data_IF_438089716804
#
_entry.id   IF_438089716804
#
_cell.length_a   1.000
_cell.length_b   1.000
_cell.length_c   1.000
_cell.angle_alpha   90.00
_cell.angle_beta   90.00
_cell.angle_gamma   90.00
#
_symmetry.space_group_name_H-M   'P 1'
#
loop_
_entity.id
_entity.type
_entity.pdbx_description
1 polymer ?
#
# COMPACT_ATOMS: atom_id res chain seq x y z
N UNK A 1 -1.03 31.29 8.51
CA UNK A 1 -1.83 29.99 8.32
C UNK A 1 -0.68 29.29 7.90
N UNK A 2 -0.27 27.92 7.96
CA UNK A 2 0.59 27.23 7.36
C UNK A 2 0.43 26.58 6.38
N UNK A 3 0.84 26.59 4.78
CA UNK A 3 0.48 26.52 3.73
C UNK A 3 1.65 25.12 3.40
N UNK A 4 0.40 23.87 3.32
CA UNK A 4 1.07 22.78 3.08
C UNK A 4 0.76 22.10 1.38
N UNK A 5 1.35 22.24 0.63
CA UNK A 5 0.82 21.29 -0.28
C UNK A 5 1.32 20.02 -0.58
N UNK A 6 0.15 19.47 -0.92
CA UNK A 6 0.51 17.35 -1.07
C UNK A 6 0.48 17.67 -2.70
N UNK A 7 1.37 16.55 -3.01
CA UNK A 7 1.46 16.36 -4.37
C UNK A 7 1.48 15.02 -4.86
N UNK A 8 0.81 14.26 -5.37
CA UNK A 8 0.47 12.91 -5.59
C UNK A 8 0.09 12.55 -7.31
N UNK A 9 0.11 11.64 -8.14
CA UNK A 9 -0.34 11.22 -9.55
C UNK A 9 -0.81 9.49 -9.72
N UNK A 10 -0.10 8.89 -8.74
CA UNK A 10 -1.02 7.48 -8.92
C UNK A 10 -1.64 7.00 -7.99
N UNK A 11 -2.54 5.99 -8.76
CA UNK A 11 -3.60 5.59 -7.47
C UNK A 11 -3.06 5.03 -5.95
N UNK A 12 -1.36 4.61 -6.25
CA UNK A 12 -1.19 4.11 -4.88
C UNK A 12 -0.74 5.26 -3.88
N UNK A 13 -0.22 6.26 -4.63
CA UNK A 13 0.07 7.63 -3.83
C UNK A 13 -1.17 7.65 -3.20
N UNK A 14 -2.53 8.74 -4.11
CA UNK A 14 -3.78 8.52 -3.75
C UNK A 14 -4.04 8.11 -2.24
N UNK A 15 -4.45 7.01 -2.70
CA UNK A 15 -5.45 6.01 -1.26
C UNK A 15 -4.09 6.45 -0.37
N UNK A 16 -2.72 6.41 -0.12
CA UNK A 16 -1.91 6.49 0.86
C UNK A 16 -1.95 8.24 1.66
N UNK A 17 -2.15 9.28 0.54
CA UNK A 17 -2.31 10.36 0.97
C UNK A 17 -3.54 11.41 1.13
N UNK A 18 -4.81 10.16 0.62
CA UNK A 18 -6.12 10.80 1.10
C UNK A 18 -6.60 10.84 2.49
N UNK A 19 -6.24 10.28 2.89
CA UNK A 19 -6.36 10.65 4.87
C UNK A 19 -5.59 11.81 5.50
N UNK A 20 -4.49 11.65 4.50
CA UNK A 20 -3.50 13.26 5.15
C UNK A 20 -4.04 14.10 4.42
N UNK A 21 -4.41 14.08 3.61
CA UNK A 21 -5.57 15.39 2.79
C UNK A 21 -6.17 15.90 3.72
N UNK A 22 -7.41 14.59 4.00
CA UNK A 22 -8.51 14.81 5.05
C UNK A 22 -7.95 15.56 6.12
N UNK A 23 -6.84 15.02 6.84
CA UNK A 23 -6.40 15.09 8.23
C UNK A 23 -5.92 17.09 8.03
N UNK A 24 -5.24 17.09 7.24
CA UNK A 24 -4.75 18.84 6.92
C UNK A 24 -6.27 19.70 6.82
N UNK A 25 -7.03 19.51 6.32
CA UNK A 25 -8.19 20.01 6.06
C UNK A 25 -9.14 19.93 7.27
N UNK A 26 -8.59 19.04 8.40
CA UNK A 26 -9.54 19.24 9.41
C UNK A 26 -8.71 20.58 10.63
N UNK A 27 -7.70 20.65 9.89
CA UNK A 27 -6.67 21.67 11.65
C UNK A 27 -6.55 23.53 10.73
N UNK A 28 -7.02 24.31 11.67
CA UNK A 28 -7.54 25.90 11.32
C UNK A 28 -6.35 26.21 11.24
N UNK A 29 -5.37 25.56 11.52
CA UNK A 29 -3.44 26.12 11.38
C UNK A 29 -3.27 26.16 9.92
N UNK A 30 -3.67 25.33 9.37
CA UNK A 30 -3.13 24.55 7.84
C UNK A 30 -4.48 25.47 6.59
N UNK A 31 -3.94 26.21 5.58
CA UNK A 31 -4.28 25.79 4.53
C UNK A 31 -3.75 24.84 3.36
N UNK A 32 -4.67 23.79 3.18
CA UNK A 32 -4.20 22.55 2.34
C UNK A 32 -4.46 22.79 0.76
N UNK A 33 -3.39 22.84 0.36
CA UNK A 33 -3.68 22.50 -1.32
C UNK A 33 -3.39 21.35 -2.13
N UNK A 34 -4.45 20.80 -2.63
CA UNK A 34 -4.01 19.52 -3.28
C UNK A 34 -3.68 19.79 -4.34
N UNK A 35 -2.37 18.91 -5.35
CA UNK A 35 -1.70 19.35 -6.38
C UNK A 35 -1.87 17.66 -7.17
N UNK A 36 -2.54 17.19 -8.09
CA UNK A 36 -2.34 16.38 -8.31
C UNK A 36 -1.25 15.86 -10.09
N UNK A 37 -0.74 14.93 -10.30
CA UNK A 37 -0.16 14.89 -11.52
C UNK A 37 -0.67 13.94 -12.59
N UNK A 38 -1.81 13.11 -11.63
CA UNK A 38 -2.09 12.14 -13.15
C UNK A 38 -1.85 11.62 -14.29
N UNK A 39 -0.87 11.10 -13.51
CA UNK A 39 0.32 10.28 -14.25
C UNK A 39 -0.75 8.45 -14.44
N UNK A 40 -1.79 8.45 -13.61
CA UNK A 40 -3.13 7.19 -13.93
C UNK A 40 -4.14 7.50 -13.85
N UNK A 41 -4.84 8.37 -15.03
CA UNK A 41 -5.65 9.03 -14.84
C UNK A 41 -6.86 8.86 -13.92
N UNK A 42 -7.66 7.25 -15.03
CA UNK A 42 -8.97 7.05 -14.10
C UNK A 42 -8.81 6.41 -13.08
N UNK A 43 -7.34 5.63 -12.87
CA UNK A 43 -7.33 4.91 -11.52
C UNK A 43 -7.46 6.01 -10.44
N UNK A 44 -7.16 7.01 -10.63
CA UNK A 44 -6.24 8.24 -9.73
C UNK A 44 -8.06 8.99 -9.18
N UNK A 45 -8.95 9.51 -9.95
CA UNK A 45 -9.96 9.80 -10.32
C UNK A 45 -11.06 9.10 -9.22
N UNK A 46 -11.09 7.51 -9.48
CA UNK A 46 -11.85 7.00 -8.21
C UNK A 46 -11.63 6.97 -6.74
N UNK A 47 -10.14 7.12 -6.15
CA UNK A 47 -9.56 7.49 -4.99
C UNK A 47 -10.38 8.82 -4.84
N UNK A 48 -10.17 9.66 -6.00
CA UNK A 48 -10.36 11.08 -5.24
C UNK A 48 -12.26 11.24 -5.28
N UNK A 49 -12.83 10.47 -6.18
CA UNK A 49 -13.96 10.00 -5.53
C UNK A 49 -14.42 9.71 -3.97
N UNK A 50 -13.95 8.24 -3.67
CA UNK A 50 -13.91 7.61 -2.56
C UNK A 50 -13.67 8.40 -1.36
N UNK A 51 -12.95 9.32 -1.48
CA UNK A 51 -11.79 9.92 0.17
C UNK A 51 -13.09 11.74 -0.38
N UNK A 52 -13.76 11.61 -0.87
CA UNK A 52 -14.50 13.13 -1.52
C UNK A 52 -13.28 14.48 -1.46
N UNK A 53 -12.20 14.21 -2.23
CA UNK A 53 -10.96 14.98 -2.46
C UNK A 53 -11.11 15.89 -3.79
N UNK A 54 -11.10 17.28 -3.94
CA UNK A 54 -11.31 17.61 -4.78
C UNK A 54 -9.70 18.74 -5.41
N UNK A 55 -9.22 18.25 -5.98
CA UNK A 55 -7.65 18.69 -6.55
C UNK A 55 -7.80 20.24 -6.55
N UNK A 56 -7.41 21.63 -6.00
CA UNK A 56 -7.26 22.71 -6.77
C UNK A 56 -6.04 22.99 -7.57
N UNK A 57 -5.12 21.70 -8.13
CA UNK A 57 -4.44 21.93 -9.53
C UNK A 57 -4.75 20.47 -9.97
N UNK A 58 -4.72 20.24 -10.99
CA UNK A 58 -4.72 18.90 -11.91
C UNK A 58 -3.38 19.33 -12.87
N UNK A 59 -2.47 18.56 -12.97
CA UNK A 59 -1.60 19.14 -14.28
C UNK A 59 -1.82 18.02 -15.34
N UNK A 60 -2.89 17.24 -15.41
CA UNK A 60 -2.71 16.41 -16.40
C UNK A 60 -1.97 15.37 -17.36
N UNK A 61 -0.95 15.30 -17.25
CA UNK A 61 0.29 14.99 -17.53
C UNK A 61 0.22 13.78 -18.29
N UNK A 62 -0.53 12.47 -18.10
CA UNK A 62 -1.09 11.13 -18.91
C UNK A 62 -0.61 11.43 -19.98
N UNK A 63 -0.13 10.74 -21.11
CA UNK A 63 0.10 10.22 -21.97
C UNK A 63 0.12 8.62 -22.69
N UNK A 64 0.01 8.13 -23.40
CA UNK A 64 0.10 6.88 -23.52
C UNK A 64 1.28 6.38 -24.39
N UNK A 65 2.01 5.23 -23.68
CA UNK A 65 3.72 5.04 -23.89
C UNK A 65 4.68 6.34 -23.64
N UNK A 66 4.39 7.29 -22.73
CA UNK A 66 5.86 8.08 -22.31
C UNK A 66 6.15 7.41 -21.51
N UNK A 67 7.70 8.43 -21.30
CA UNK A 67 9.03 7.37 -21.26
C UNK A 67 9.15 8.14 -19.45
N UNK A 68 9.75 7.55 -18.72
CA UNK A 68 10.10 8.25 -17.81
C UNK A 68 10.98 9.60 -17.29
N UNK A 69 11.58 10.04 -18.32
CA UNK A 69 12.27 11.47 -18.83
C UNK A 69 10.85 12.26 -19.22
N UNK A 70 10.26 11.71 -19.54
CA UNK A 70 8.80 12.92 -20.71
C UNK A 70 7.99 13.05 -19.34
N UNK A 71 7.98 11.93 -18.21
CA UNK A 71 7.12 12.22 -16.59
C UNK A 71 7.80 13.09 -15.91
N UNK A 72 9.17 12.71 -15.87
CA UNK A 72 9.75 13.98 -15.05
C UNK A 72 9.48 15.56 -15.93
N UNK A 73 9.43 15.59 -16.73
CA UNK A 73 9.83 16.86 -17.44
C UNK A 73 8.83 17.84 -17.22
N UNK A 74 7.69 16.80 -17.37
CA UNK A 74 5.99 17.58 -18.05
C UNK A 74 6.03 17.74 -15.92
N UNK A 75 5.91 16.94 -15.12
CA UNK A 75 6.01 16.94 -13.95
C UNK A 75 6.81 18.32 -13.06
N UNK A 76 8.04 18.46 -13.59
CA UNK A 76 9.18 19.30 -13.26
C UNK A 76 8.35 20.71 -13.45
N UNK A 77 7.80 21.02 -14.51
CA UNK A 77 7.70 21.96 -15.35
C UNK A 77 6.26 22.33 -15.23
N UNK A 78 5.40 21.88 -14.64
CA UNK A 78 4.36 21.87 -14.50
C UNK A 78 3.64 22.62 -12.74
N UNK A 79 4.80 21.45 -11.93
CA UNK A 79 4.59 22.47 -11.06
C UNK A 79 5.39 23.19 -10.67
N UNK A 80 6.53 23.68 -11.37
CA UNK A 80 7.27 25.19 -11.08
C UNK A 80 6.28 26.12 -11.05
N UNK A 81 5.26 26.33 -12.02
CA UNK A 81 4.62 27.75 -11.94
C UNK A 81 3.07 27.63 -10.92
N UNK A 82 2.87 26.53 -11.08
CA UNK A 82 2.43 26.48 -9.14
C UNK A 82 2.68 26.15 -8.30
N UNK A 83 4.16 26.05 -7.80
CA UNK A 83 4.62 26.56 -6.71
C UNK A 83 5.03 28.00 -6.69
N UNK A 84 5.28 28.68 -7.62
CA UNK A 84 5.93 30.06 -7.90
C UNK A 84 4.31 30.92 -6.76
N UNK A 85 3.45 30.34 -7.69
CA UNK A 85 1.86 31.39 -7.71
C UNK A 85 1.89 30.62 -6.00
N UNK A 86 1.19 29.52 -5.53
CA UNK A 86 1.46 29.30 -4.26
C UNK A 86 2.47 29.59 -3.26
N UNK A 87 3.71 29.45 -3.28
CA UNK A 87 4.81 29.69 -2.37
C UNK A 87 3.96 28.93 -0.84
N UNK A 88 3.69 27.51 -1.37
CA UNK A 88 3.50 26.57 0.21
C UNK A 88 4.77 26.51 1.46
N UNK A 89 4.68 27.18 2.58
CA UNK A 89 5.36 26.67 3.08
C UNK A 89 6.17 25.02 3.55
N UNK A 90 5.69 24.32 2.64
CA UNK A 90 5.65 23.11 2.52
C UNK A 90 5.19 22.45 1.55
N UNK A 91 5.88 21.06 0.84
CA UNK A 91 5.66 20.37 -0.51
C UNK A 91 5.19 19.03 0.36
N UNK A 92 4.66 18.08 0.38
CA UNK A 92 4.34 17.26 0.98
C UNK A 92 4.16 15.83 -0.64
N UNK A 93 5.75 14.68 -0.54
CA UNK A 93 5.50 13.82 -1.48
C UNK A 93 5.21 12.55 -0.98
N UNK A 94 4.77 11.76 -1.36
CA UNK A 94 4.94 10.25 -1.19
C UNK A 94 5.41 8.88 -1.70
N UNK A 95 6.30 8.36 -0.78
CA UNK A 95 7.07 6.96 -1.86
C UNK A 95 8.17 7.27 -2.62
N UNK A 96 7.70 6.51 -3.61
CA UNK A 96 8.89 6.78 -4.44
C UNK A 96 8.42 6.57 -6.12
N UNK A 97 7.60 7.41 -6.85
CA UNK A 97 7.22 7.45 -7.46
C UNK A 97 8.16 8.50 -8.56
N UNK A 98 7.91 8.30 -9.89
CA UNK A 98 8.40 9.43 -11.01
C UNK A 98 7.84 11.07 -10.47
N UNK A 99 6.63 10.82 -10.13
CA UNK A 99 5.89 11.79 -9.42
C UNK A 99 6.31 12.20 -8.50
N UNK A 100 6.90 11.56 -7.52
CA UNK A 100 7.52 12.20 -5.83
C UNK A 100 8.77 12.72 -6.23
N UNK A 101 9.40 11.92 -7.28
CA UNK A 101 11.05 12.85 -7.41
C UNK A 101 10.85 13.55 -7.90
N UNK A 102 10.23 13.90 -9.40
CA UNK A 102 9.97 15.47 -10.11
C UNK A 102 9.13 16.13 -8.90
N UNK A 103 8.32 15.92 -8.31
CA UNK A 103 7.45 17.01 -7.27
C UNK A 103 8.78 17.36 -6.15
N UNK A 104 9.56 16.64 -5.96
CA UNK A 104 10.32 16.75 -4.67
C UNK A 104 11.53 18.13 -5.50
N UNK A 105 11.76 17.41 -6.52
CA UNK A 105 12.66 18.68 -7.40
C UNK A 105 12.37 19.79 -7.57
N UNK A 106 11.10 20.09 -7.63
CA UNK A 106 10.47 21.36 -7.91
C UNK A 106 10.63 22.19 -7.06
N UNK A 107 10.03 21.41 -5.83
CA UNK A 107 10.15 22.17 -4.75
C UNK A 107 11.27 22.49 -4.05
N UNK A 108 12.23 21.53 -4.43
CA UNK A 108 13.74 22.16 -4.39
C UNK A 108 14.34 23.32 -4.95
N UNK A 109 14.10 23.34 -5.93
CA UNK A 109 14.17 24.57 -7.08
C UNK A 109 13.83 25.76 -6.76
N UNK A 110 12.57 25.91 -6.35
CA UNK A 110 12.06 26.80 -5.96
C UNK A 110 11.89 27.44 -3.90
N UNK A 111 13.16 26.60 -3.58
CA UNK A 111 13.49 26.87 -1.92
C UNK A 111 12.06 26.62 -1.30
N UNK A 112 11.52 25.72 -1.46
CA UNK A 112 10.36 25.18 -0.84
C UNK A 112 10.48 23.58 0.14
N UNK A 113 10.73 23.91 1.41
CA UNK A 113 10.64 22.73 2.06
C UNK A 113 9.90 21.52 1.93
N UNK A 114 10.48 20.37 1.94
CA UNK A 114 10.08 19.32 1.68
C UNK A 114 9.98 18.08 2.91
N UNK A 115 8.51 17.57 2.71
CA UNK A 115 8.23 16.46 3.95
C UNK A 115 8.32 15.32 2.88
N UNK A 116 8.55 14.53 3.19
CA UNK A 116 8.59 12.69 2.38
C UNK A 116 7.98 12.10 3.53
N UNK A 117 6.76 11.38 2.83
CA UNK A 117 5.87 10.46 3.56
C UNK A 117 6.20 9.14 2.94
N UNK A 118 6.21 7.86 3.56
CA UNK A 118 6.97 6.64 3.23
C UNK A 118 8.48 6.95 3.43
N UNK A 119 9.07 7.48 4.06
CA UNK A 119 10.62 7.89 3.63
C UNK A 119 11.39 6.57 4.23
N UNK A 120 12.54 6.44 4.02
CA UNK A 120 13.82 5.71 4.41
C UNK A 120 13.17 3.87 4.79
N UNK A 121 12.37 3.75 3.20
CA UNK A 121 12.27 2.15 3.22
C UNK A 121 13.57 2.17 1.78
N UNK A 122 14.39 1.40 2.08
CA UNK A 122 15.59 0.46 1.27
C UNK A 122 15.33 -0.89 0.69
N UNK A 123 15.53 -0.82 -0.35
CA UNK A 123 16.59 -2.47 -1.27
C UNK A 123 18.17 -2.28 -0.98
N UNK A 124 18.89 -1.25 -1.07
CA UNK A 124 20.01 -0.79 -1.53
C UNK A 124 20.83 -1.74 -3.01
N UNK A 125 19.93 -1.95 -3.70
CA UNK A 125 19.95 -2.29 -5.24
C UNK A 125 19.18 -1.40 -5.87
N UNK A 126 20.01 -0.52 -6.37
CA UNK A 126 19.67 0.48 -7.39
C UNK A 126 18.53 0.34 -8.77
N UNK A 127 18.60 -1.30 -8.84
CA UNK A 127 17.73 -1.25 -10.17
C UNK A 127 16.49 -2.09 -9.47
N UNK A 128 16.75 -2.86 -8.49
CA UNK A 128 15.54 -2.89 -7.99
C UNK A 128 14.94 -2.96 -7.02
N UNK A 129 13.74 -2.42 -6.58
CA UNK A 129 12.53 -2.26 -8.08
C UNK A 129 13.46 -0.78 -8.58
N UNK A 130 13.09 -1.17 -10.01
CA UNK A 130 13.27 -0.05 -10.70
C UNK A 130 12.17 0.67 -11.50
N UNK A 131 12.16 2.62 -11.35
CA UNK A 131 13.02 3.23 -10.91
C UNK A 131 13.00 3.68 -9.50
N UNK A 132 11.98 2.84 -8.77
CA UNK A 132 11.63 3.70 -7.84
C UNK A 132 12.52 3.37 -6.18
N UNK A 133 13.72 2.53 -6.07
CA UNK A 133 14.95 2.65 -5.14
C UNK A 133 15.87 4.17 -5.52
N UNK A 134 16.44 4.06 -6.44
CA UNK A 134 16.79 5.26 -6.82
C UNK A 134 15.43 6.50 -6.56
N UNK A 135 14.66 6.69 -6.75
CA UNK A 135 13.72 7.94 -6.83
C UNK A 135 13.74 8.04 -5.23
N UNK A 136 13.71 7.16 -4.44
CA UNK A 136 13.28 7.30 -2.58
C UNK A 136 14.55 7.97 -2.17
N UNK A 137 15.57 7.23 -2.76
CA UNK A 137 17.13 8.06 -1.95
C UNK A 137 17.12 9.25 -2.21
N UNK A 138 16.80 9.62 -4.16
CA UNK A 138 17.17 11.10 -4.01
C UNK A 138 16.31 12.18 -3.61
N UNK A 139 15.20 11.42 -3.43
CA UNK A 139 14.09 12.81 -2.47
C UNK A 139 14.42 12.43 -1.47
N UNK A 140 15.03 11.09 -0.43
CA UNK A 140 15.47 11.67 0.67
C UNK A 140 17.02 12.64 1.20
N UNK A 141 17.61 12.83 -0.06
CA UNK A 141 18.44 13.75 0.02
C UNK A 141 17.78 14.88 -0.38
N UNK A 142 16.82 15.44 -0.54
CA UNK A 142 16.57 16.69 -0.85
C UNK A 142 14.83 16.91 0.54
N UNK A 143 14.86 16.09 1.27
CA UNK A 143 13.72 16.29 2.34
C UNK A 143 14.66 17.28 3.65
N UNK A 144 13.19 17.65 4.02
CA UNK A 144 13.25 18.42 5.40
C UNK A 144 12.73 17.77 6.40
N UNK A 145 12.05 17.52 6.39
CA UNK A 145 11.08 16.54 7.35
C UNK A 145 10.94 15.06 6.54
N UNK A 146 11.15 13.69 7.19
CA UNK A 146 11.10 12.40 6.84
C UNK A 146 9.70 11.88 7.95
N UNK A 147 9.16 11.34 7.12
CA UNK A 147 7.80 10.60 7.74
C UNK A 147 7.97 9.04 7.59
N UNK A 148 9.00 8.16 8.52
CA UNK A 148 9.26 7.00 8.53
C UNK A 148 8.35 6.25 8.47
N UNK A 149 7.64 5.19 7.64
CA UNK A 149 6.44 4.29 8.34
C UNK A 149 6.95 2.91 9.76
N UNK A 150 8.52 2.72 10.04
CA UNK A 150 8.88 1.94 10.86
C UNK A 150 10.17 2.35 11.21
N UNK A 151 10.45 1.48 12.39
CA UNK A 151 11.58 2.34 13.02
C UNK A 151 13.27 1.55 12.13
N UNK A 152 12.96 0.42 11.27
CA UNK A 152 14.02 0.02 10.17
C UNK A 152 14.22 1.61 9.15
N UNK A 153 12.93 1.69 8.84
CA UNK A 153 13.06 2.79 7.67
C UNK A 153 13.83 4.47 8.49
N UNK A 154 13.15 4.12 9.63
CA UNK A 154 14.39 5.48 10.19
C UNK A 154 15.94 5.05 10.75
N UNK A 155 16.05 3.64 10.30
CA UNK A 155 17.41 3.24 10.90
C UNK A 155 18.34 3.57 9.58
N UNK A 156 17.52 3.06 8.13
CA UNK A 156 17.83 3.72 6.79
C UNK A 156 18.62 4.73 6.77
N UNK A 157 17.60 5.91 7.47
CA UNK A 157 17.84 7.53 7.18
C UNK A 157 18.93 7.67 8.27
N UNK A 158 19.29 7.26 9.47
CA UNK A 158 20.29 7.89 9.95
C UNK A 158 21.41 6.84 9.52
N UNK A 159 21.50 5.62 8.87
CA UNK A 159 22.98 5.22 8.81
C UNK A 159 23.46 6.23 7.20
N UNK A 160 22.08 7.00 6.40
CA UNK A 160 22.37 7.96 5.13
C UNK A 160 22.45 9.23 5.97
N UNK A 161 23.20 9.37 7.09
CA UNK A 161 24.03 10.90 8.21
C UNK A 161 22.43 11.35 7.96
N UNK A 162 21.27 11.27 8.06
CA UNK A 162 20.10 12.45 8.03
C UNK A 162 19.81 12.25 9.61
N UNK A 163 19.66 13.68 10.08
CA UNK A 163 19.64 14.23 11.01
C UNK A 163 18.46 13.50 12.09
N UNK A 164 18.46 12.90 13.23
CA UNK A 164 17.71 12.26 14.01
C UNK A 164 16.29 13.22 13.91
N UNK A 165 16.76 14.89 14.43
CA UNK A 165 15.45 15.57 15.17
C UNK A 165 14.12 15.86 13.70
N UNK A 166 15.20 15.61 12.49
CA UNK A 166 14.26 15.46 11.33
C UNK A 166 12.90 14.12 11.25
N UNK A 167 13.57 13.12 11.82
CA UNK A 167 12.70 11.89 11.23
C UNK A 167 11.78 11.84 12.31
N UNK A 168 10.39 11.62 11.94
CA UNK A 168 9.49 10.90 12.82
C UNK A 168 9.12 9.76 12.28
N UNK A 169 8.62 9.10 13.25
CA UNK A 169 8.11 7.22 12.76
C UNK A 169 6.83 7.41 13.23
N UNK A 170 6.16 7.48 12.18
CA UNK A 170 4.80 8.00 11.95
C UNK A 170 3.66 7.13 11.66
N UNK A 171 4.08 5.62 11.21
CA UNK A 171 3.80 4.42 10.70
C UNK A 171 3.35 4.59 8.87
N UNK A 172 2.66 3.70 8.47
CA UNK A 172 2.23 3.97 7.14
C UNK A 172 0.67 4.62 6.99
N UNK A 173 0.23 5.36 6.62
CA UNK A 173 -0.56 6.23 6.15
C UNK A 173 -2.05 5.30 5.27
N UNK A 174 -1.26 4.14 4.69
CA UNK A 174 -2.14 3.34 4.19
C UNK A 174 -3.16 2.60 5.31
N UNK A 175 -2.57 2.36 6.64
CA UNK A 175 -3.64 1.57 7.85
C UNK A 175 -4.71 3.21 7.79
N UNK A 176 -4.74 4.49 7.69
CA UNK A 176 -5.14 5.30 7.89
C UNK A 176 -6.72 4.88 6.92
N UNK A 177 -5.75 4.75 5.33
CA UNK A 177 -7.13 5.02 4.30
C UNK A 177 -7.85 4.06 5.13
N UNK A 178 -7.74 2.42 5.75
CA UNK A 178 -8.21 1.63 5.96
C UNK A 178 -9.50 1.78 6.83
N UNK A 179 -9.34 3.17 7.79
CA UNK A 179 -10.48 3.57 8.36
C UNK A 179 -11.77 3.98 7.81
N UNK A 180 -11.18 4.43 6.77
CA UNK A 180 -12.59 5.10 5.54
C UNK A 180 -13.35 4.37 4.93
N UNK A 181 -12.00 3.02 4.23
CA UNK A 181 -12.70 2.35 2.82
C UNK A 181 -13.39 1.26 3.83
N UNK A 182 -13.02 0.49 5.15
CA UNK A 182 -13.87 -0.70 5.52
C UNK A 182 -14.91 0.07 6.06
N UNK A 183 -15.85 -0.54 5.50
CA UNK A 183 -17.50 -0.35 6.29
C UNK A 183 -17.99 -1.42 6.94
N UNK A 184 -18.52 -1.56 8.61
CA UNK A 184 -19.14 -2.65 8.59
C UNK A 184 -20.39 -2.85 7.92
N UNK A 185 -20.79 -1.81 7.43
CA UNK A 185 -22.33 -2.28 6.11
C UNK A 185 -22.19 -3.08 4.83
N UNK A 186 -20.76 -2.90 4.57
CA UNK A 186 -20.36 -3.20 3.45
C UNK A 186 -20.92 -5.16 3.12
N UNK A 187 -21.81 -4.76 2.30
CA UNK A 187 -22.38 -6.12 1.36
C UNK A 187 -22.02 -5.84 -0.30
N UNK A 188 -21.79 -7.42 -0.19
CA UNK A 188 -21.29 -7.80 -1.83
C UNK A 188 -22.33 -9.46 -2.32
N UNK A 189 -22.69 -9.94 -3.43
CA UNK A 189 -23.24 -11.18 -3.42
C UNK A 189 -22.25 -12.20 -3.28
N UNK A 190 -21.08 -12.04 -3.19
CA UNK A 190 -20.36 -12.95 -2.72
C UNK A 190 -19.89 -13.33 -1.26
N UNK A 191 -20.07 -12.54 -0.48
CA UNK A 191 -20.64 -12.64 1.12
C UNK A 191 -21.97 -13.33 1.18
N UNK A 192 -22.87 -12.99 0.88
CA UNK A 192 -24.35 -14.30 0.66
C UNK A 192 -23.57 -15.85 0.11
N UNK A 193 -22.79 -15.56 -0.99
CA UNK A 193 -22.02 -16.76 -1.16
C UNK A 193 -21.28 -18.06 -0.41
N UNK A 194 -20.55 -16.69 0.59
CA UNK A 194 -19.82 -17.04 1.72
C UNK A 194 -20.84 -17.58 2.83
N UNK A 195 -21.39 -16.34 3.14
CA UNK A 195 -22.89 -17.21 4.22
C UNK A 195 -21.75 -17.03 5.74
N UNK A 196 -22.04 -18.29 6.40
CA UNK A 196 -21.14 -18.42 7.77
C UNK A 196 -20.19 -18.78 7.48
N UNK A 197 -19.25 -19.43 6.54
CA UNK A 197 -18.02 -20.30 6.10
C UNK A 197 -16.69 -18.90 6.32
N UNK A 198 -15.38 -19.96 7.03
CA UNK A 198 -14.31 -19.40 7.06
C UNK A 198 -14.36 -18.54 5.82
N UNK A 199 -13.72 -17.86 5.28
CA UNK A 199 -13.46 -17.14 3.73
C UNK A 199 -11.53 -16.97 3.88
N UNK A 200 -11.02 -17.41 3.01
CA UNK A 200 -9.74 -17.11 2.87
C UNK A 200 -9.80 -16.26 1.94
N UNK A 201 -9.15 -15.02 1.66
CA UNK A 201 -8.54 -14.13 0.65
C UNK A 201 -7.39 -14.51 -0.10
N UNK A 202 -7.46 -15.32 -1.31
CA UNK A 202 -6.52 -15.42 -2.20
C UNK A 202 -5.64 -14.11 -3.29
N UNK A 203 -4.74 -13.86 -3.27
CA UNK A 203 -3.92 -12.96 -4.11
C UNK A 203 -2.27 -13.51 -4.54
N UNK A 204 -2.57 -13.58 -5.88
CA UNK A 204 -1.18 -14.53 -6.61
C UNK A 204 -0.93 -14.06 -7.66
N UNK A 205 -0.07 -12.99 -8.15
CA UNK A 205 0.34 -12.53 -9.73
C UNK A 205 1.55 -12.17 -9.76
N UNK A 206 2.64 -12.45 -8.36
CA UNK A 206 4.10 -12.06 -9.07
C UNK A 206 4.48 -12.39 -9.71
N UNK A 207 5.37 -12.25 -10.43
CA UNK A 207 6.16 -12.59 -12.17
C UNK A 207 7.05 -14.07 -11.40
N UNK A 208 7.64 -13.89 -10.48
CA UNK A 208 8.38 -14.69 -10.08
C UNK A 208 7.72 -16.48 -9.45
N UNK A 209 6.67 -16.30 -9.64
CA UNK A 209 5.69 -17.28 -8.79
C UNK A 209 5.17 -18.04 -9.83
N UNK A 210 4.91 -17.19 -11.25
CA UNK A 210 4.62 -17.84 -12.68
C UNK A 210 5.33 -19.43 -12.85
N UNK A 211 4.21 -20.36 -13.49
CA UNK A 211 4.37 -21.94 -13.71
C UNK A 211 4.26 -22.39 -12.47
N UNK A 212 5.24 -23.30 -12.19
CA UNK A 212 4.66 -24.15 -11.00
C UNK A 212 4.82 -24.10 -9.86
N UNK A 213 5.75 -23.13 -9.10
CA UNK A 213 5.32 -22.07 -7.93
C UNK A 213 3.60 -21.84 -8.06
N UNK A 214 2.83 -21.02 -8.68
CA UNK A 214 1.84 -20.77 -8.74
C UNK A 214 0.85 -22.18 -8.90
N UNK A 215 0.94 -23.13 -9.41
CA UNK A 215 0.47 -23.64 -9.42
C UNK A 215 0.20 -24.93 -8.13
N UNK A 216 1.40 -24.67 -7.64
CA UNK A 216 1.52 -25.60 -6.09
C UNK A 216 0.58 -24.64 -5.50
N UNK A 217 0.54 -23.23 -5.21
CA UNK A 217 0.37 -22.24 -4.55
C UNK A 217 -1.91 -22.61 -4.62
N UNK A 218 -1.70 -22.93 -6.06
CA UNK A 218 -3.22 -22.96 -6.00
C UNK A 218 -3.88 -25.02 -6.14
N UNK A 219 -2.96 -25.58 -5.92
CA UNK A 219 -2.78 -27.14 -5.46
C UNK A 219 -3.33 -26.85 -3.79
N UNK A 220 -2.56 -26.67 -3.05
CA UNK A 220 -2.46 -26.33 -1.65
C UNK A 220 -3.87 -25.65 -1.72
N UNK A 221 -4.64 -24.64 -2.11
CA UNK A 221 -5.74 -23.57 -1.73
C UNK A 221 -6.62 -25.44 -2.29
N UNK A 222 -6.63 -25.73 -3.45
CA UNK A 222 -7.53 -26.81 -3.01
C UNK A 222 -8.00 -28.00 -2.39
N UNK A 223 -6.78 -28.64 -2.15
CA UNK A 223 -6.56 -29.16 -0.66
C UNK A 223 -7.35 -28.84 0.25
N UNK A 224 -7.18 -27.49 0.56
CA UNK A 224 -7.51 -27.10 2.03
C UNK A 224 -9.28 -26.88 1.67
N UNK A 225 -9.59 -26.46 0.90
CA UNK A 225 -11.35 -26.56 0.65
C UNK A 225 -11.76 -27.92 0.09
N UNK A 226 -10.93 -28.90 -0.05
CA UNK A 226 -11.09 -30.15 -0.34
C UNK A 226 -11.29 -31.00 1.47
N UNK A 227 -11.02 -30.99 2.36
CA UNK A 227 -10.46 -30.99 3.68
C UNK A 227 -11.70 -30.58 4.60
N UNK A 228 -11.35 -29.22 4.17
CA UNK A 228 -12.59 -27.89 4.91
C UNK A 228 -14.10 -27.22 4.77
N UNK A 229 -15.14 -28.34 4.62
CA UNK A 229 -16.38 -28.13 4.49
C UNK A 229 -16.73 -26.84 5.14
N UNK A 230 -16.50 -26.25 5.91
CA UNK A 230 -16.86 -24.68 6.00
C UNK A 230 -15.39 -23.75 5.98
N UNK A 231 -14.85 -24.11 5.13
CA UNK A 231 -13.89 -22.68 4.47
C UNK A 231 -13.91 -22.59 2.89
N UNK A 232 -14.41 -21.43 2.24
CA UNK A 232 -14.39 -20.97 1.11
C UNK A 232 -13.58 -19.72 0.56
N UNK A 233 -13.17 -19.78 -0.50
CA UNK A 233 -12.13 -19.35 -0.98
C UNK A 233 -12.40 -18.30 -2.37
N UNK A 234 -11.85 -16.87 -2.12
CA UNK A 234 -12.23 -16.11 -2.85
C UNK A 234 -10.51 -15.38 -3.52
N UNK A 235 -10.88 -15.60 -4.76
CA UNK A 235 -9.43 -14.96 -5.69
C UNK A 235 -9.86 -14.06 -6.78
N UNK A 236 -9.64 -12.93 -6.14
CA UNK A 236 -9.79 -11.80 -7.23
C UNK A 236 -8.24 -12.11 -7.95
N UNK A 237 -8.97 -12.35 -9.01
CA UNK A 237 -7.60 -12.90 -10.20
C UNK A 237 -7.20 -11.68 -11.25
N UNK A 238 -5.87 -12.12 -11.15
CA UNK A 238 -5.16 -11.03 -11.78
C UNK A 238 -5.33 -11.41 -13.48
N UNK A 239 -5.28 -10.22 -14.29
CA UNK A 239 -5.64 -10.17 -15.61
C UNK A 239 -5.01 -10.81 -16.47
N UNK A 240 -3.39 -11.69 -15.73
CA UNK A 240 -2.48 -12.18 -16.48
C UNK A 240 -2.96 -13.70 -17.11
N UNK A 241 -3.15 -13.85 -18.71
CA UNK A 241 -3.53 -14.90 -18.96
C UNK A 241 -3.17 -16.28 -18.38
N UNK A 242 -1.69 -16.59 -18.09
CA UNK A 242 -0.69 -17.63 -17.29
C UNK A 242 -1.37 -17.88 -15.99
N UNK A 243 -1.84 -16.99 -15.45
CA UNK A 243 -2.62 -16.86 -13.86
C UNK A 243 -3.70 -17.66 -14.30
N UNK A 244 -4.50 -17.14 -15.21
CA UNK A 244 -6.20 -17.40 -15.33
C UNK A 244 -6.12 -18.66 -15.67
N UNK A 245 -5.50 -19.43 -16.82
CA UNK A 245 -5.29 -20.45 -17.17
C UNK A 245 -5.25 -21.40 -16.00
N UNK A 246 -3.79 -21.39 -15.19
CA UNK A 246 -3.28 -22.59 -14.15
C UNK A 246 -4.25 -22.25 -12.93
N UNK A 247 -5.43 -21.17 -12.92
CA UNK A 247 -6.33 -20.95 -12.13
C UNK A 247 -7.41 -21.93 -12.20
N UNK A 248 -8.09 -21.74 -13.86
CA UNK A 248 -9.09 -22.48 -14.00
C UNK A 248 -8.59 -23.70 -14.18
N UNK A 249 -7.06 -24.23 -14.76
CA UNK A 249 -7.36 -25.59 -14.65
C UNK A 249 -7.59 -26.54 -13.30
N UNK A 250 -6.80 -25.84 -12.19
CA UNK A 250 -6.89 -26.36 -11.04
C UNK A 250 -8.11 -26.24 -10.05
N UNK A 251 -8.96 -25.55 -10.68
CA UNK A 251 -10.05 -25.13 -9.34
C UNK A 251 -11.41 -25.29 -10.22
N UNK A 252 -11.15 -25.85 -11.93
CA UNK A 252 -12.66 -26.42 -12.34
C UNK A 252 -13.84 -26.73 -11.99
N UNK A 253 -13.04 -27.95 -11.02
CA UNK A 253 -14.43 -28.47 -10.70
C UNK A 253 -14.61 -28.69 -9.15
N UNK A 254 -14.69 -27.24 -8.62
CA UNK A 254 -14.18 -26.47 -7.07
C UNK A 254 -14.96 -25.38 -6.43
N UNK A 255 -16.70 -26.05 -6.24
CA UNK A 255 -17.37 -25.58 -5.78
C UNK A 255 -16.96 -24.16 -4.54
N UNK A 256 -16.12 -24.22 -3.65
CA UNK A 256 -15.54 -23.74 -2.94
C UNK A 256 -14.71 -22.33 -2.80
N UNK A 257 -14.12 -22.22 -4.92
CA UNK A 257 -12.98 -21.41 -4.81
C UNK A 257 -14.01 -20.34 -6.08
N UNK A 258 -14.10 -19.30 -5.82
CA UNK A 258 -14.60 -18.14 -6.63
C UNK A 258 -13.74 -17.56 -6.88
N UNK A 259 -13.73 -17.52 -8.40
CA UNK A 259 -12.59 -16.66 -9.71
C UNK A 259 -13.35 -15.29 -9.62
N UNK A 260 -13.12 -14.33 -9.29
CA UNK A 260 -13.18 -12.87 -9.27
C UNK A 260 -12.68 -11.79 -10.15
N UNK A 261 -13.59 -11.17 -10.73
CA UNK A 261 -12.23 -10.05 -11.51
C UNK A 261 -11.87 -8.92 -10.71
N UNK A 262 -10.86 -8.24 -10.68
CA UNK A 262 -9.67 -7.52 -9.87
C UNK A 262 -10.93 -6.46 -9.55
N UNK A 263 -10.73 -6.39 -7.94
CA UNK A 263 -11.52 -5.85 -7.10
C UNK A 263 -10.74 -3.85 -6.85
N UNK A 264 -11.67 -2.85 -6.79
CA UNK A 264 -11.65 -1.87 -6.25
C UNK A 264 -10.95 -1.81 -5.35
N UNK A 265 -10.71 -0.56 -5.34
CA UNK A 265 -9.33 -0.45 -3.60
C UNK A 265 -10.56 -0.96 -2.37
N UNK A 266 -11.70 0.09 -2.31
CA UNK A 266 -12.71 0.24 -1.56
C UNK A 266 -13.06 -1.45 -1.39
N UNK A 267 -13.90 -1.94 -2.39
CA UNK A 267 -14.22 -3.17 -2.26
C UNK A 267 -13.19 -4.33 -1.53
N UNK A 268 -11.86 -4.53 -1.99
CA UNK A 268 -10.93 -5.22 -1.73
C UNK A 268 -10.28 -5.21 0.13
N UNK A 269 -10.20 -3.59 0.59
CA UNK A 269 -10.48 -3.46 2.12
C UNK A 269 -11.53 -4.22 2.86
N UNK A 270 -12.70 -4.32 2.00
CA UNK A 270 -13.65 -4.59 2.74
C UNK A 270 -14.08 -6.29 2.77
N UNK A 271 -13.46 -7.10 1.60
CA UNK A 271 -13.11 -8.61 1.47
C UNK A 271 -11.53 -8.91 2.24
N UNK A 272 -10.78 -7.98 2.06
CA UNK A 272 -9.76 -8.25 3.39
C UNK A 272 -10.33 -8.04 5.20
N UNK A 273 -11.15 -7.35 5.33
CA UNK A 273 -11.91 -7.76 6.56
C UNK A 273 -13.23 -8.48 7.07
N UNK A 274 -13.89 -8.97 6.08
CA UNK A 274 -14.51 -10.15 5.77
C UNK A 274 -13.61 -10.87 6.19
N UNK A 275 -12.27 -11.22 5.25
CA UNK A 275 -10.98 -12.65 5.76
C UNK A 275 -11.49 -13.41 6.94
N UNK A 276 -11.14 -14.60 6.73
CA UNK A 276 -10.61 -15.38 8.00
C UNK A 276 -8.87 -15.22 8.17
N UNK A 277 -8.23 -15.61 7.33
CA UNK A 277 -6.94 -16.08 6.57
C UNK A 277 -7.11 -15.05 5.79
N UNK A 278 -5.43 -14.13 5.37
CA UNK A 278 -4.85 -14.05 4.16
C UNK A 278 -3.76 -14.83 3.40
N UNK A 279 -3.99 -15.46 1.95
CA UNK A 279 -3.30 -15.64 1.53
C UNK A 279 -2.18 -14.99 -0.03
N UNK A 280 -0.89 -14.07 0.29
CA UNK A 280 -0.97 -13.43 -0.82
C UNK A 280 0.60 -13.22 -0.95
N UNK A 281 1.25 -12.63 -1.99
CA UNK A 281 2.29 -12.65 -2.62
C UNK A 281 2.45 -10.59 -2.97
N UNK A 282 1.38 -9.99 -2.43
CA UNK A 282 1.48 -8.70 -2.30
C UNK A 282 2.34 -7.90 -1.41
N UNK A 283 3.07 -7.13 -1.29
CA UNK A 283 3.70 -6.36 -0.79
C UNK A 283 2.72 -5.26 0.38
N UNK A 284 2.11 -4.48 -0.42
CA UNK A 284 0.88 -3.77 0.46
C UNK A 284 -0.08 -4.42 1.20
N UNK A 285 -0.26 -5.65 1.24
CA UNK A 285 -1.64 -6.61 1.94
C UNK A 285 -0.65 -6.97 3.24
N UNK A 286 0.86 -7.05 2.95
CA UNK A 286 1.67 -7.58 4.36
C UNK A 286 1.46 -6.06 5.72
N UNK A 287 1.55 -5.34 5.06
CA UNK A 287 1.32 -3.71 5.74
C UNK A 287 -0.43 -3.81 6.04
N UNK A 288 -1.59 -3.87 5.34
CA UNK A 288 -2.48 -3.67 5.35
C UNK A 288 -3.57 -4.39 6.37
N UNK A 289 -3.63 -5.70 6.31
CA UNK A 289 -4.18 -6.86 6.58
C UNK A 289 -3.88 -6.83 7.76
N UNK A 290 -2.46 -7.12 9.10
CA UNK A 290 -2.49 -7.09 10.40
C UNK A 290 -3.59 -6.04 10.95
N UNK A 291 -3.69 -4.96 10.31
CA UNK A 291 -4.54 -4.05 10.81
C UNK A 291 -5.86 -4.22 11.07
N UNK A 292 -6.26 -5.14 10.27
CA UNK A 292 -7.51 -5.74 10.53
C UNK A 292 -7.69 -6.96 11.65
N UNK A 293 -6.44 -7.39 12.11
CA UNK A 293 -6.65 -8.18 12.72
C UNK A 293 -6.59 -10.05 12.18
N UNK A 294 -5.83 -10.14 11.05
CA UNK A 294 -6.21 -11.00 9.93
C UNK A 294 -4.75 -11.40 9.36
N UNK A 295 -4.57 -12.57 10.11
CA UNK A 295 -3.18 -13.70 9.80
C UNK A 295 -3.15 -13.69 8.39
N UNK A 296 -1.93 -13.66 7.92
CA UNK A 296 -1.31 -13.28 6.18
C UNK A 296 -0.32 -14.39 6.50
N UNK A 297 -0.77 -15.06 5.73
CA UNK A 297 0.69 -16.38 4.85
C UNK A 297 1.17 -16.10 3.52
N UNK A 298 2.37 -15.57 3.45
CA UNK A 298 2.82 -14.73 2.69
C UNK A 298 3.48 -15.79 1.62
N UNK A 299 2.91 -16.00 0.53
CA UNK A 299 3.38 -16.75 -0.89
C UNK A 299 4.58 -16.60 -1.10
N UNK A 300 5.52 -16.41 -1.03
CA UNK A 300 6.95 -15.51 -1.13
C UNK A 300 8.28 -16.47 -0.41
N UNK A 301 9.75 -16.55 -1.33
CA UNK A 301 10.43 -17.21 -0.33
C UNK A 301 10.75 -15.33 0.40
N UNK A 302 11.17 -14.86 0.02
CA UNK A 302 11.55 -13.34 0.66
C UNK A 302 10.60 -12.36 0.66
N UNK A 303 10.85 -11.42 1.87
CA UNK A 303 9.96 -10.58 1.65
C UNK A 303 10.56 -8.82 2.05
N UNK A 304 10.30 -8.03 1.45
CA UNK A 304 10.75 -6.61 1.71
C UNK A 304 9.91 -5.96 3.14
N UNK A 305 9.22 -6.82 3.76
CA UNK A 305 8.66 -6.31 4.95
C UNK A 305 8.98 -7.24 5.93
N UNK A 306 10.25 -7.31 6.59
CA UNK A 306 10.84 -8.25 7.79
C UNK A 306 10.24 -7.97 9.20
N UNK A 307 10.06 -6.94 9.57
CA UNK A 307 9.21 -6.19 10.40
C UNK A 307 8.04 -6.46 10.94
N UNK A 308 7.01 -7.27 9.96
CA UNK A 308 5.26 -7.75 10.12
C UNK A 308 6.45 -9.30 10.46
N UNK A 309 6.77 -9.90 10.19
CA UNK A 309 8.02 -11.32 10.34
C UNK A 309 7.99 -11.53 11.76
N UNK A 310 8.99 -9.70 11.96
CA UNK A 310 9.52 -10.05 13.72
C UNK A 310 8.15 -9.94 14.78
N UNK A 311 7.20 -8.99 14.22
CA UNK A 311 6.12 -8.63 14.98
C UNK A 311 4.98 -9.88 15.23
N UNK A 312 5.27 -11.03 14.37
CA UNK A 312 4.31 -11.87 14.69
C UNK A 312 2.47 -11.95 13.41
N UNK A 313 3.22 -11.35 13.08
CA UNK A 313 1.79 -10.51 12.14
C UNK A 313 1.67 -11.46 10.81
N UNK A 314 2.82 -11.77 9.96
CA UNK A 314 3.01 -11.88 8.86
C UNK A 314 4.20 -13.63 9.29
N UNK A 315 3.99 -14.18 8.21
CA UNK A 315 4.42 -15.93 7.79
C UNK A 315 4.85 -15.76 6.68
N UNK A 316 6.17 -16.38 6.32
CA UNK A 316 6.28 -16.79 4.57
C UNK A 316 6.21 -18.20 4.63
N UNK A 317 5.92 -18.46 3.60
CA UNK A 317 5.22 -19.97 3.64
C UNK A 317 5.98 -20.25 2.14
N UNK A 318 6.18 -19.48 1.75
CA UNK A 318 7.37 -19.48 -0.24
C UNK A 318 6.28 -20.02 -0.88
N UNK A 319 6.05 -21.28 -1.78
CA UNK A 319 5.59 -21.53 -2.77
C UNK A 319 5.57 -23.22 -2.54
N UNK A 320 5.91 -24.05 -1.62
CA UNK A 320 5.48 -25.07 -1.52
C UNK A 320 3.94 -25.62 -1.15
N UNK A 321 3.41 -26.36 -1.74
CA UNK A 321 2.21 -26.92 -1.71
C UNK A 321 1.88 -27.68 -0.37
N UNK A 322 2.97 -28.52 0.20
CA UNK A 322 3.00 -29.00 1.63
C UNK A 322 3.09 -27.56 3.05
N UNK A 323 4.06 -27.31 2.47
CA UNK A 323 4.01 -25.79 3.42
C UNK A 323 3.07 -24.82 3.41
N UNK A 324 2.22 -24.24 2.32
CA UNK A 324 1.28 -23.49 2.23
C UNK A 324 0.15 -24.09 3.27
N UNK A 325 -0.07 -25.89 2.13
CA UNK A 325 -1.35 -26.49 3.02
C UNK A 325 -1.16 -26.63 4.62
N UNK A 326 0.00 -26.97 5.12
CA UNK A 326 0.38 -27.11 6.72
C UNK A 326 -0.09 -25.79 7.44
N UNK A 327 0.92 -24.48 6.87
CA UNK A 327 0.77 -23.48 7.69
C UNK A 327 -1.10 -23.18 7.61
N UNK A 328 -1.63 -23.27 6.46
CA UNK A 328 -2.97 -22.51 6.69
C UNK A 328 -4.19 -23.37 7.60
N UNK A 329 -3.82 -24.73 7.12
CA UNK A 329 -4.22 -25.97 8.01
C UNK A 329 -4.00 -25.82 9.77
N UNK A 330 -3.28 -25.32 9.97
CA UNK A 330 -2.10 -24.86 11.68
C UNK A 330 -3.47 -23.64 12.27
N UNK A 331 -3.56 -22.35 11.32
CA UNK A 331 -4.24 -21.87 11.44
C UNK A 331 -5.67 -21.79 11.56
N UNK A 332 -6.34 -23.25 10.86
CA UNK A 332 -7.61 -23.27 10.80
C UNK A 332 -8.20 -24.31 12.15
N UNK A 333 -7.39 -25.06 12.02
CA UNK A 333 -7.28 -25.94 13.45
C UNK A 333 -6.93 -25.60 14.97
N UNK A 334 -5.82 -24.74 15.23
CA UNK A 334 -5.37 -23.84 16.15
C UNK A 334 -6.06 -22.59 16.53
N UNK A 335 -7.03 -22.16 17.29
CA UNK A 335 -6.98 -21.18 17.65
C UNK A 335 -6.68 -20.17 18.39
N UNK A 336 -5.35 -20.93 19.21
CA UNK A 336 -3.91 -20.31 20.03
C UNK A 336 -3.32 -19.86 18.78
N UNK A 337 -2.97 -20.69 18.04
CA UNK A 337 -2.01 -20.28 16.53
C UNK A 337 -2.65 -18.86 16.13
N UNK A 338 -4.27 -18.73 15.68
CA UNK A 338 -4.95 -18.14 14.71
C UNK A 338 -4.60 -16.19 16.05
N UNK A 339 -4.55 -16.98 16.99
CA UNK A 339 -5.17 -15.73 17.42
C UNK A 339 -2.95 -14.94 18.24
N UNK A 340 -2.68 -15.69 18.20
CA UNK A 340 -1.04 -15.00 17.81
C UNK A 340 -0.55 -14.45 16.95
N UNK A 341 -1.27 -14.65 15.76
CA UNK A 341 -1.05 -13.73 14.43
C UNK A 341 -2.29 -12.94 14.23
N UNK A 342 -3.11 -12.94 14.76
CA UNK A 342 -4.91 -12.08 14.60
C UNK A 342 -4.63 -10.75 15.72
N UNK A 343 -3.85 -11.21 17.02
CA UNK A 343 -3.64 -10.23 18.12
C UNK A 343 -2.39 -9.57 18.03
N UNK A 344 -1.61 -9.84 16.67
CA UNK A 344 -0.09 -9.18 17.18
C UNK A 344 -0.39 -7.78 17.03
N UNK A 345 0.98 -7.26 17.53
CA UNK A 345 0.70 -5.35 16.82
C UNK A 345 1.77 -5.58 15.37
N UNK A 346 0.87 -4.91 15.04
CA UNK A 346 1.10 -4.10 13.61
C UNK A 346 2.45 -3.18 13.65
N UNK A 347 3.21 -3.82 13.33
CA UNK A 347 4.60 -2.69 13.40
C UNK A 347 4.93 -1.56 12.28
N UNK A 348 3.57 -1.66 11.21
CA UNK A 348 3.20 -0.37 10.58
C UNK A 348 2.05 0.87 10.64
N UNK A 349 1.69 0.83 12.33
CA UNK A 349 0.93 1.93 12.62
C UNK A 349 -0.37 1.68 13.40
N UNK A 350 -0.59 2.37 13.79
CA UNK A 350 -2.17 1.87 15.12
C UNK A 350 -2.91 2.49 13.85
N UNK A 351 -2.72 3.29 12.93
CA UNK A 351 -3.90 4.04 11.83
C UNK A 351 -4.05 5.54 12.28
N UNK A 352 -2.97 5.99 12.46
CA UNK A 352 -3.22 7.50 13.08
C UNK A 352 -1.95 7.94 12.44
N UNK A 353 -1.13 8.04 11.47
CA UNK A 353 0.00 8.41 10.88
C UNK A 353 -0.40 9.40 10.44
N UNK A 354 -1.26 9.57 9.79
CA UNK A 354 -1.49 11.02 8.55
C UNK A 354 -1.55 12.61 10.13
N UNK A 355 -2.33 11.95 10.93
CA UNK A 355 -2.65 13.12 12.39
C UNK A 355 -0.83 12.90 12.90
N UNK A 356 -0.13 12.33 13.41
CA UNK A 356 1.54 12.44 13.96
C UNK A 356 1.82 13.32 12.54
N UNK A 357 2.08 13.12 11.09
CA UNK A 357 2.71 14.05 10.22
C UNK A 357 1.69 15.36 10.37
N UNK A 358 0.95 15.78 10.64
CA UNK A 358 0.64 17.16 10.24
C UNK A 358 0.77 17.46 11.83
N UNK A 359 0.68 16.79 13.24
CA UNK A 359 1.30 17.42 14.69
C UNK A 359 2.73 17.84 14.37
N UNK A 360 2.98 16.62 13.42
CA UNK A 360 5.28 17.35 13.54
C UNK A 360 5.19 18.72 12.24
N UNK A 361 4.41 18.77 11.49
CA UNK A 361 4.52 19.67 10.48
C UNK A 361 4.08 20.84 11.45
N UNK A 362 2.99 21.48 12.18
CA UNK A 362 2.45 22.00 12.74
C UNK A 362 3.52 22.96 13.78
N UNK A 363 4.40 21.64 14.42
CA UNK A 363 4.91 21.87 15.88
C UNK A 363 6.44 22.36 15.38
N UNK A 364 6.69 22.14 13.70
CA UNK A 364 8.06 22.61 13.04
C UNK A 364 7.61 24.73 12.69
N UNK A 365 6.56 24.53 12.43
CA UNK A 365 6.03 26.24 11.67
C UNK A 365 5.32 27.18 12.62
N UNK A 366 5.34 26.35 14.52
CA UNK A 366 4.72 27.31 15.30
C UNK A 366 6.29 28.30 15.75
#
# INVERSE_FOLDING_TARGET
MIKVMTIFGTRPEAIKMAPLVKELEKRKEIESIVCVTAQHREMLDQVLDVFDINPDYDLNIMKQGQTLSEITSRVLMGLEDVIKKERPNIVLVHGDTTTTFAGALAAFYNQVDIGHVEAGLRTWNKYSPFPEEMNRQMVDRMCDMYFAPTDVSKHNLLEENIAEDKIYVTGNTAIDAMKTTVNKDYNNEIFDWIGNDRMILLTAHRRENLGEPMRNIFKAVRRIVEEYPDVKVVYPIHLNPKVREAANEIFKDTDRVRLIEPLEVFDFHNFQNKSYIILTDSGGIQEEAPSLGKPVLVLRDTTERPEGIAAGTLKLVGTSEDVIYNETKKLLDDKNEYNKMSKASNPYGDGFASKYIVDAIIDKYK
#
